data_IF_005232107414
#
_entry.id   IF_005232107414
#
_cell.length_a   1.000
_cell.length_b   1.000
_cell.length_c   1.000
_cell.angle_alpha   90.00
_cell.angle_beta   90.00
_cell.angle_gamma   90.00
#
_symmetry.space_group_name_H-M   'P 1'
#
loop_
_entity.id
_entity.type
_entity.pdbx_description
1 polymer ?
#
# COMPACT_ATOMS: atom_id res chain seq x y z
N UNK A 1 -9.18 -41.96 -14.88
CA UNK A 1 -8.69 -41.15 -13.78
C UNK A 1 -7.23 -40.71 -13.19
N UNK A 2 -6.37 -40.00 -14.43
CA UNK A 2 -5.50 -39.27 -14.31
C UNK A 2 -5.55 -37.62 -13.74
N UNK A 3 -6.87 -37.20 -13.68
CA UNK A 3 -7.10 -35.97 -13.51
C UNK A 3 -7.18 -35.46 -11.92
N UNK A 4 -8.42 -36.93 -11.50
CA UNK A 4 -8.97 -36.96 -10.31
C UNK A 4 -7.50 -36.76 -9.43
N UNK A 5 -6.37 -37.53 -9.85
CA UNK A 5 -5.05 -37.17 -8.79
C UNK A 5 -4.72 -36.22 -8.93
N UNK A 6 -4.16 -35.06 -9.92
CA UNK A 6 -3.70 -34.13 -10.26
C UNK A 6 -4.75 -33.08 -8.98
N UNK A 7 -5.85 -33.00 -9.70
CA UNK A 7 -7.23 -31.96 -8.97
C UNK A 7 -6.85 -32.31 -6.96
N UNK A 8 -6.97 -33.26 -6.85
CA UNK A 8 -6.29 -34.05 -5.48
C UNK A 8 -5.01 -33.45 -4.83
N UNK A 9 -4.20 -33.43 -5.68
CA UNK A 9 -2.84 -32.53 -5.39
C UNK A 9 -2.87 -31.26 -5.36
N UNK A 10 -3.48 -30.76 -6.32
CA UNK A 10 -3.46 -29.47 -6.43
C UNK A 10 -4.66 -28.83 -5.01
N UNK A 11 -5.28 -29.35 -4.43
CA UNK A 11 -6.14 -29.51 -3.63
C UNK A 11 -5.19 -29.05 -1.89
N UNK A 12 -4.60 -30.42 -2.06
CA UNK A 12 -3.50 -30.22 -0.90
C UNK A 12 -2.43 -29.52 -0.57
N UNK A 13 -2.19 -28.66 -1.94
CA UNK A 13 -1.36 -27.56 -1.89
C UNK A 13 -1.88 -26.66 -1.73
N UNK A 14 -3.08 -26.35 -1.73
CA UNK A 14 -4.00 -25.09 -1.54
C UNK A 14 -3.99 -25.30 0.00
N UNK A 15 -4.74 -26.15 0.75
CA UNK A 15 -4.37 -26.30 1.94
C UNK A 15 -3.54 -26.10 2.94
N UNK A 16 -2.31 -26.44 2.57
CA UNK A 16 -1.11 -26.40 3.10
C UNK A 16 -0.72 -24.79 3.08
N UNK A 17 -0.81 -23.83 2.07
CA UNK A 17 -0.55 -22.67 1.82
C UNK A 17 -1.51 -21.87 2.68
N UNK A 18 -3.07 -22.21 2.91
CA UNK A 18 -3.70 -21.52 3.66
C UNK A 18 -3.44 -21.73 5.30
N UNK A 19 -2.99 -22.87 5.54
CA UNK A 19 -2.54 -23.25 6.86
C UNK A 19 -1.59 -22.25 7.31
N UNK A 20 -0.50 -22.26 6.26
CA UNK A 20 0.99 -21.13 6.80
C UNK A 20 0.24 -19.71 6.43
N UNK A 21 -0.81 -19.41 6.14
CA UNK A 21 -1.56 -17.99 5.76
C UNK A 21 -1.99 -18.20 6.88
N UNK A 22 -2.80 -18.79 8.02
CA UNK A 22 -3.17 -19.18 9.29
C UNK A 22 -2.53 -18.84 10.43
N UNK A 23 -1.41 -19.51 10.24
CA UNK A 23 -0.18 -19.56 11.35
C UNK A 23 0.57 -18.04 11.14
N UNK A 24 0.73 -17.20 10.16
CA UNK A 24 1.03 -16.21 9.93
C UNK A 24 0.51 -15.07 10.36
N UNK A 25 -0.95 -14.87 10.52
CA UNK A 25 -1.73 -14.31 10.73
C UNK A 25 -2.43 -14.71 12.32
N UNK A 26 -2.44 -15.26 12.57
CA UNK A 26 -2.17 -15.53 13.89
C UNK A 26 -1.15 -15.36 15.04
N UNK A 27 0.04 -15.53 14.69
CA UNK A 27 1.21 -14.58 15.25
C UNK A 27 1.56 -13.15 14.92
N UNK A 28 0.58 -12.55 14.03
CA UNK A 28 0.43 -11.40 13.74
C UNK A 28 -0.70 -10.60 14.97
N UNK A 29 -1.50 -11.64 14.93
CA UNK A 29 -2.62 -11.10 15.95
C UNK A 29 -1.96 -11.38 17.37
N UNK A 30 -0.84 -11.98 17.74
CA UNK A 30 -0.76 -12.51 19.23
C UNK A 30 0.55 -11.03 19.40
N UNK A 31 0.72 -10.35 18.62
CA UNK A 31 1.74 -9.58 18.10
C UNK A 31 1.04 -8.07 18.80
N UNK A 32 -0.18 -7.87 18.96
CA UNK A 32 -1.42 -6.97 18.42
C UNK A 32 -1.75 -7.01 20.41
N UNK A 33 -1.04 -6.29 21.19
CA UNK A 33 -1.83 -6.12 22.43
C UNK A 33 -2.70 -5.02 22.75
N UNK A 34 -4.02 -5.72 23.09
CA UNK A 34 -5.84 -4.87 23.22
C UNK A 34 -5.61 -3.47 24.28
N UNK A 35 -5.90 -2.64 23.28
CA UNK A 35 -6.50 -1.20 24.21
C UNK A 35 -6.18 -1.04 25.71
N UNK A 36 -5.42 0.38 25.80
CA UNK A 36 -6.26 1.41 27.00
C UNK A 36 -5.39 2.45 26.88
N UNK A 37 -5.62 3.90 26.85
CA UNK A 37 -5.37 4.64 27.26
C UNK A 37 -4.45 5.80 26.63
N UNK A 38 -5.60 7.39 26.16
CA UNK A 38 -4.28 8.64 25.74
C UNK A 38 -4.39 9.08 27.12
N UNK A 39 -3.35 9.91 27.32
CA UNK A 39 -2.72 10.75 26.03
C UNK A 39 -1.27 11.45 26.31
N UNK A 40 -0.61 12.07 25.71
CA UNK A 40 0.50 12.64 25.59
C UNK A 40 1.80 12.34 25.13
N UNK A 41 2.40 12.89 24.09
CA UNK A 41 3.97 12.98 23.83
C UNK A 41 4.48 12.37 24.46
N UNK A 42 5.44 11.74 23.33
CA UNK A 42 6.92 11.14 23.71
C UNK A 42 7.23 11.30 21.70
N UNK A 43 8.05 11.89 21.41
CA UNK A 43 9.14 11.87 20.71
C UNK A 43 10.03 10.93 20.32
N UNK A 44 9.60 9.77 19.55
CA UNK A 44 10.97 8.73 19.25
C UNK A 44 10.65 8.84 17.46
N UNK A 45 12.13 9.66 16.91
CA UNK A 45 12.88 9.09 15.69
C UNK A 45 12.85 8.30 15.76
N UNK A 46 12.85 7.64 14.87
CA UNK A 46 13.82 6.36 14.17
C UNK A 46 13.55 5.13 14.58
N UNK A 47 13.04 4.66 13.14
CA UNK A 47 13.44 3.06 12.66
C UNK A 47 13.46 3.39 11.24
N UNK A 48 14.29 3.90 10.65
CA UNK A 48 14.99 3.64 9.41
C UNK A 48 14.64 1.95 8.99
N UNK A 49 13.19 1.44 8.56
CA UNK A 49 13.09 0.48 8.38
C UNK A 49 14.03 0.11 6.52
N UNK A 50 14.99 -0.51 6.95
CA UNK A 50 15.64 -1.27 5.78
C UNK A 50 15.13 -1.20 4.35
N UNK A 51 15.60 -0.73 3.29
CA UNK A 51 15.38 -0.37 2.18
C UNK A 51 15.67 -2.01 1.29
N UNK A 52 14.18 -2.22 1.13
CA UNK A 52 14.01 -3.65 -0.11
C UNK A 52 14.06 -3.01 -1.23
N UNK A 53 14.55 -4.35 -1.97
CA UNK A 53 15.37 -3.49 -3.50
C UNK A 53 13.78 -2.86 -4.07
N UNK A 54 13.84 -1.93 -4.86
CA UNK A 54 12.65 -1.37 -5.68
C UNK A 54 12.15 -2.08 -6.43
N UNK A 55 10.71 -2.84 -5.72
CA UNK A 55 9.67 -3.10 -5.98
C UNK A 55 8.90 -1.87 -5.73
N UNK A 56 8.47 -1.22 -7.35
CA UNK A 56 7.56 0.22 -7.31
C UNK A 56 6.60 0.20 -6.22
N UNK A 57 6.76 0.94 -5.62
CA UNK A 57 5.58 1.19 -4.17
C UNK A 57 4.46 1.49 -5.47
N UNK A 58 3.36 1.20 -4.61
CA UNK A 58 2.25 1.68 -5.24
C UNK A 58 2.06 3.30 -5.40
N UNK A 59 2.46 4.28 -4.30
CA UNK A 59 3.12 5.58 -4.14
C UNK A 59 4.24 5.63 -5.61
N UNK A 60 4.93 5.12 -5.67
CA UNK A 60 6.14 5.44 -6.81
C UNK A 60 5.18 4.96 -8.24
N UNK A 61 4.54 4.72 -8.27
CA UNK A 61 4.11 3.97 -9.67
C UNK A 61 2.77 5.68 -10.05
N UNK A 62 1.90 6.04 -8.65
CA UNK A 62 1.10 7.09 -8.95
C UNK A 62 1.86 8.19 -9.12
N UNK A 63 3.17 7.95 -8.21
CA UNK A 63 3.76 9.56 -8.89
C UNK A 63 4.86 9.44 -10.37
N UNK A 64 5.44 8.20 -10.78
CA UNK A 64 5.00 7.78 -12.50
C UNK A 64 4.40 8.73 -12.99
N UNK A 65 2.68 7.89 -12.86
CA UNK A 65 2.05 8.62 -13.79
C UNK A 65 1.85 9.85 -13.34
N UNK A 66 1.66 10.95 -12.45
CA UNK A 66 1.54 11.99 -12.53
C UNK A 66 2.74 12.92 -12.69
N UNK A 67 3.67 12.63 -12.97
CA UNK A 67 5.04 13.26 -13.64
C UNK A 67 4.69 13.96 -14.45
N UNK A 68 4.30 12.53 -15.71
CA UNK A 68 3.46 13.19 -16.80
C UNK A 68 2.50 14.18 -17.08
N UNK A 69 2.04 14.56 -15.83
CA UNK A 69 1.36 15.41 -16.07
C UNK A 69 1.63 17.03 -15.40
N UNK A 70 1.67 17.79 -16.08
CA UNK A 70 2.39 19.02 -15.43
C UNK A 70 1.35 20.28 -15.10
N UNK A 71 0.41 20.24 -15.38
CA UNK A 71 -0.54 21.10 -14.72
C UNK A 71 -1.60 20.24 -13.76
N UNK A 72 -0.93 19.32 -13.30
CA UNK A 72 -1.46 18.33 -11.77
C UNK A 72 -2.68 17.58 -13.04
N UNK A 73 -3.31 16.97 -11.78
CA UNK A 73 -4.48 15.56 -12.16
C UNK A 73 -5.12 15.16 -11.18
N UNK A 74 -6.45 14.75 -11.62
CA UNK A 74 -7.32 14.90 -10.56
C UNK A 74 -7.74 13.00 -10.12
N UNK A 75 -7.96 12.92 -9.21
CA UNK A 75 -8.38 11.90 -8.27
C UNK A 75 -8.89 10.72 -9.51
N UNK A 76 -9.93 11.11 -9.89
CA UNK A 76 -10.63 10.35 -10.93
C UNK A 76 -9.59 10.61 -12.11
N UNK A 77 -8.52 11.05 -12.73
CA UNK A 77 -7.84 10.42 -13.80
C UNK A 77 -7.04 9.77 -13.01
N UNK A 78 -6.30 9.56 -11.78
CA UNK A 78 -5.24 8.61 -10.90
C UNK A 78 -6.35 7.57 -11.10
N UNK A 79 -7.41 7.32 -10.59
CA UNK A 79 -8.11 6.13 -10.41
C UNK A 79 -8.41 5.76 -12.17
N UNK A 80 -8.63 6.16 -12.86
CA UNK A 80 -8.90 5.30 -14.35
C UNK A 80 -7.64 5.13 -14.53
N UNK A 81 -5.96 5.36 -14.42
CA UNK A 81 -4.40 5.50 -15.14
C UNK A 81 -4.22 4.22 -13.90
N UNK A 82 -4.43 4.65 -12.71
CA UNK A 82 -3.37 3.86 -11.72
C UNK A 82 -4.40 2.35 -11.21
N UNK A 83 -5.74 2.40 -11.68
CA UNK A 83 -6.81 1.05 -11.24
C UNK A 83 -6.61 1.04 -9.74
N UNK A 84 -6.42 1.93 -8.81
CA UNK A 84 -6.37 1.47 -7.60
C UNK A 84 -8.15 2.31 -6.98
N UNK A 85 -8.42 1.70 -5.76
CA UNK A 85 -9.67 2.01 -4.96
C UNK A 85 -9.24 3.61 -4.84
N UNK A 86 -10.38 4.12 -4.24
CA UNK A 86 -10.60 5.56 -4.13
C UNK A 86 -9.86 5.90 -2.92
N UNK A 87 -10.11 4.83 -1.49
CA UNK A 87 -8.98 4.82 -0.69
C UNK A 87 -7.77 4.78 -0.85
N UNK A 88 -7.55 4.00 -1.20
CA UNK A 88 -5.81 3.97 -1.73
C UNK A 88 -5.36 5.07 -2.20
N UNK A 89 -6.28 5.46 -3.32
CA UNK A 89 -5.11 6.82 -3.68
C UNK A 89 -5.14 8.07 -2.78
N UNK A 90 -6.55 8.12 -2.40
CA UNK A 90 -6.71 8.91 -1.25
C UNK A 90 -5.27 9.14 0.19
N UNK A 91 -5.36 7.59 0.41
CA UNK A 91 -4.08 7.60 0.92
C UNK A 91 -2.71 7.66 0.86
N UNK A 92 -2.39 7.22 -0.49
CA UNK A 92 -1.30 7.15 -1.56
C UNK A 92 -0.91 8.61 -1.64
N UNK A 93 -1.89 9.66 -2.03
CA UNK A 93 -1.87 10.98 -2.22
C UNK A 93 -1.65 12.13 -0.87
N UNK A 94 -2.23 11.64 0.34
CA UNK A 94 -2.26 11.98 1.80
C UNK A 94 -0.87 11.68 2.01
N UNK A 95 0.08 10.52 1.50
CA UNK A 95 1.26 10.11 2.37
C UNK A 95 2.43 10.66 1.03
N UNK A 96 1.98 11.31 0.06
CA UNK A 96 3.09 11.74 -0.77
C UNK A 96 3.20 13.01 -0.57
N UNK A 97 2.01 13.90 0.05
CA UNK A 97 2.21 15.29 0.20
C UNK A 97 2.92 15.24 1.40
N UNK A 98 2.37 14.81 2.19
CA UNK A 98 3.17 14.27 3.75
C UNK A 98 4.76 14.29 3.69
N UNK A 99 5.23 13.01 2.78
CA UNK A 99 6.66 13.51 2.10
C UNK A 99 6.75 14.62 0.81
N UNK A 100 6.33 15.56 1.18
CA UNK A 100 6.64 16.69 0.16
C UNK A 100 7.22 16.64 -1.17
N UNK A 101 6.69 15.24 -1.95
CA UNK A 101 6.75 14.83 -2.81
C UNK A 101 5.43 15.14 -4.06
N UNK A 102 4.62 16.10 -3.63
CA UNK A 102 3.49 16.51 -4.33
C UNK A 102 2.74 18.05 -4.18
N UNK A 103 2.49 18.52 -4.10
CA UNK A 103 1.98 19.76 -4.12
C UNK A 103 0.12 19.55 -4.23
N UNK A 104 -0.74 20.18 -3.12
CA UNK A 104 -2.07 20.52 -3.93
C UNK A 104 -2.18 21.66 -4.23
N UNK A 105 -2.63 22.10 -5.79
CA UNK A 105 -2.95 23.17 -6.84
C UNK A 105 -4.00 23.40 -5.95
N UNK A 106 -5.71 22.55 -6.38
CA UNK A 106 -6.90 23.09 -5.87
C UNK A 106 -7.37 21.60 -5.19
N UNK A 107 -8.71 22.23 -5.00
CA UNK A 107 -9.82 20.97 -4.66
C UNK A 107 -9.53 19.87 -5.62
N UNK A 108 -9.22 18.86 -4.88
CA UNK A 108 -8.37 17.66 -5.92
C UNK A 108 -7.82 17.27 -6.79
N UNK A 109 -6.84 18.32 -7.13
CA UNK A 109 -6.07 18.65 -8.03
C UNK A 109 -4.68 18.84 -7.57
N UNK A 110 -3.39 17.72 -8.06
CA UNK A 110 -2.42 17.55 -7.45
C UNK A 110 -1.29 17.76 -8.68
N UNK A 111 0.03 18.42 -8.31
CA UNK A 111 1.11 18.31 -8.95
C UNK A 111 2.31 17.77 -8.55
N UNK A 112 2.93 17.11 -9.15
CA UNK A 112 4.76 16.62 -8.90
C UNK A 112 5.07 17.50 -8.51
N UNK A 113 6.25 17.82 -7.12
CA UNK A 113 7.30 18.69 -7.40
C UNK A 113 8.19 18.48 -8.22
N UNK A 114 8.73 18.98 -9.31
CA UNK A 114 10.15 18.42 -9.83
C UNK A 114 11.45 18.62 -8.70
N UNK A 115 11.65 18.09 -8.50
CA UNK A 115 13.01 17.88 -7.63
C UNK A 115 14.46 17.31 -8.66
#
# INVERSE_FOLDING_TARGET
MKKLARDLKTVAKQLENLSKKTESMAMAFEKSPSVATAPEKKTARTRAAKRKPAGSTPTDQVLAIMKRFKKGITVESLRGKSGFNEKQISNIVHRACKKGKMKRIGRGVYSVYDV
#
